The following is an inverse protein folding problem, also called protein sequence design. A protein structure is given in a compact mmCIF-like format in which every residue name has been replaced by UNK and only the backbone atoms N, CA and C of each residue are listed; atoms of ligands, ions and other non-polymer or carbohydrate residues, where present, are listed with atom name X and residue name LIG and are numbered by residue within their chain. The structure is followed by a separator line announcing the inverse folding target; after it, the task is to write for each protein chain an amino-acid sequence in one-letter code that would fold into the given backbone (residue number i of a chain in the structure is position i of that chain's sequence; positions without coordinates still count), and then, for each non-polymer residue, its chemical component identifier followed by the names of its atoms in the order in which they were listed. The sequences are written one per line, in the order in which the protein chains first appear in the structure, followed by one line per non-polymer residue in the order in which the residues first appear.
data_IF_723188648023
#
_entry.id   IF_723188648023
#
_cell.length_a   1.000
_cell.length_b   1.000
_cell.length_c   1.000
_cell.angle_alpha   90.00
_cell.angle_beta   90.00
_cell.angle_gamma   90.00
#
_symmetry.space_group_name_H-M   'P 1'
#
loop_
_entity.id
_entity.type
_entity.pdbx_description
1 polymer ?
#
# COMPACT_ATOMS: atom_id res chain seq x y z
N UNK A 1 -1.62 -9.20 22.16
CA UNK A 1 -3.07 -9.06 22.10
C UNK A 1 -3.71 -8.66 20.71
N UNK A 2 -2.94 -7.31 20.48
CA UNK A 2 -3.23 -6.51 19.16
C UNK A 2 -3.59 -7.13 18.10
N UNK A 3 -2.48 -8.05 17.71
CA UNK A 3 -2.97 -8.83 16.04
C UNK A 3 -3.96 -9.20 15.40
N UNK A 4 -4.77 -10.36 16.25
CA UNK A 4 -6.16 -10.43 15.86
C UNK A 4 -6.69 -9.35 15.50
N UNK A 5 -6.99 -8.67 16.44
CA UNK A 5 -7.70 -7.31 16.26
C UNK A 5 -7.92 -6.84 14.46
N UNK A 6 -6.48 -6.49 14.65
CA UNK A 6 -5.88 -5.70 13.21
C UNK A 6 -6.15 -6.54 12.11
N UNK A 7 -6.02 -8.13 12.36
CA UNK A 7 -7.17 -8.75 11.37
C UNK A 7 -8.22 -8.55 10.87
N UNK A 8 -9.23 -8.80 12.02
CA UNK A 8 -10.31 -8.42 12.00
C UNK A 8 -10.92 -7.54 11.24
N UNK A 9 -10.18 -6.20 11.78
CA UNK A 9 -10.47 -4.86 11.68
C UNK A 9 -9.97 -4.56 9.83
N UNK A 10 -8.86 -4.89 8.99
CA UNK A 10 -8.57 -4.78 8.15
C UNK A 10 -9.79 -5.82 7.39
N UNK A 11 -10.02 -7.30 7.89
CA UNK A 11 -10.94 -7.56 7.00
C UNK A 11 -12.19 -7.37 6.62
N UNK A 12 -12.76 -6.91 7.70
CA UNK A 12 -14.20 -6.34 7.34
C UNK A 12 -14.44 -5.29 5.92
N UNK A 13 -13.29 -4.54 5.99
CA UNK A 13 -12.91 -3.94 4.76
C UNK A 13 -12.58 -4.58 3.36
N UNK A 14 -11.81 -5.83 3.45
CA UNK A 14 -11.56 -6.89 2.02
C UNK A 14 -12.88 -7.91 2.02
N UNK A 15 -13.83 -8.09 2.89
CA UNK A 15 -15.00 -9.08 2.82
C UNK A 15 -15.43 -8.98 1.42
N UNK A 16 -15.86 -8.01 0.37
CA UNK A 16 -16.39 -7.70 -0.42
C UNK A 16 -15.97 -8.49 -1.75
N UNK A 17 -14.77 -9.06 -1.59
CA UNK A 17 -14.25 -10.04 -2.81
C UNK A 17 -13.95 -10.99 -3.03
N UNK A 18 -15.12 -11.44 -3.36
CA UNK A 18 -15.86 -12.84 -3.49
C UNK A 18 -14.89 -14.42 -2.66
N UNK A 19 -16.12 -15.05 -2.70
CA UNK A 19 -16.67 -16.59 -1.94
C UNK A 19 -15.66 -17.35 -2.24
N UNK A 20 -14.81 -17.21 -3.76
CA UNK A 20 -14.33 -18.58 -4.15
C UNK A 20 -13.15 -19.41 -3.57
N UNK A 21 -12.31 -18.89 -2.84
CA UNK A 21 -11.22 -19.00 -2.52
C UNK A 21 -10.66 -18.75 -0.96
N UNK A 22 -11.31 -19.19 0.20
CA UNK A 22 -11.50 -18.75 1.40
C UNK A 22 -10.03 -18.57 1.84
N UNK A 23 -9.57 -20.43 2.40
CA UNK A 23 -8.65 -20.33 2.73
C UNK A 23 -7.13 -19.93 2.28
N UNK A 24 -6.54 -19.98 0.91
CA UNK A 24 -5.39 -19.18 0.16
C UNK A 24 -5.46 -17.28 0.35
N UNK A 25 -6.86 -17.07 0.33
CA UNK A 25 -6.91 -15.52 0.90
C UNK A 25 -6.50 -15.40 1.96
N UNK A 26 -7.26 -16.40 3.16
CA UNK A 26 -6.93 -15.78 4.16
C UNK A 26 -5.54 -15.97 4.75
N UNK A 27 -4.78 -16.91 4.10
CA UNK A 27 -3.08 -16.52 4.09
C UNK A 27 -2.37 -15.39 3.81
N UNK A 28 -3.11 -14.82 2.48
CA UNK A 28 -2.45 -13.71 2.13
C UNK A 28 -2.80 -12.49 2.98
N UNK A 29 -4.04 -12.34 3.35
CA UNK A 29 -4.87 -11.92 3.92
C UNK A 29 -3.48 -10.90 5.27
N UNK A 30 -3.41 -12.72 6.04
CA UNK A 30 -2.99 -12.48 7.66
C UNK A 30 -1.50 -12.16 7.29
N UNK A 31 -0.71 -12.33 5.91
CA UNK A 31 0.91 -11.35 5.55
C UNK A 31 0.45 -9.90 4.99
N UNK A 32 -0.56 -9.51 4.61
CA UNK A 32 -0.66 -8.42 4.01
C UNK A 32 -0.96 -7.87 5.09
N UNK A 33 -2.13 -8.11 6.40
CA UNK A 33 -2.08 -7.11 7.91
C UNK A 33 -0.34 -7.66 8.53
N UNK A 34 0.16 -8.79 8.42
CA UNK A 34 1.62 -8.52 9.64
C UNK A 34 2.61 -8.23 9.35
N UNK A 35 2.88 -8.16 7.62
CA UNK A 35 4.15 -8.01 6.96
C UNK A 35 4.08 -6.83 6.37
N UNK A 36 3.07 -6.60 5.35
CA UNK A 36 3.20 -5.38 4.11
C UNK A 36 2.61 -4.23 5.48
N UNK A 37 1.58 -4.02 6.47
CA UNK A 37 0.75 -2.85 6.81
C UNK A 37 1.78 -3.03 8.24
N UNK A 38 2.10 -4.06 8.76
CA UNK A 38 2.25 -4.13 10.07
C UNK A 38 1.15 -3.75 11.41
N UNK A 39 2.33 -3.17 12.71
CA UNK A 39 1.01 -2.63 13.18
C UNK A 39 1.21 -1.20 12.98
N UNK A 40 1.92 -0.42 12.59
CA UNK A 40 1.73 0.89 12.74
C UNK A 40 0.74 1.32 11.18
N UNK A 41 1.07 0.92 10.13
CA UNK A 41 0.17 0.75 8.94
C UNK A 41 -1.34 0.74 9.54
N UNK A 42 -1.58 -0.25 10.23
CA UNK A 42 -3.29 -0.63 10.59
C UNK A 42 -3.45 0.59 12.23
N UNK A 43 -2.45 0.60 12.27
CA UNK A 43 -2.70 2.08 13.19
C UNK A 43 -3.14 3.35 12.60
N UNK A 44 -2.67 3.84 11.59
CA UNK A 44 -2.88 4.88 10.80
C UNK A 44 -3.99 4.89 9.80
N UNK A 45 -4.13 3.17 9.30
CA UNK A 45 -5.58 3.50 8.60
C UNK A 45 -7.19 3.51 9.72
N UNK A 46 -6.58 3.37 11.57
CA UNK A 46 -7.80 3.39 11.99
C UNK A 46 -7.78 5.33 12.69
N UNK A 47 -6.56 5.48 12.25
CA UNK A 47 -6.53 7.35 12.60
C UNK A 47 -7.46 7.71 11.62
N UNK A 48 -7.17 7.05 10.30
CA UNK A 48 -7.59 8.24 9.06
C UNK A 48 -9.29 8.01 8.89
N UNK A 49 -9.49 6.69 9.39
CA UNK A 49 -11.16 6.01 9.63
C UNK A 49 -11.79 6.49 10.87
N UNK A 50 -11.30 7.44 11.69
CA UNK A 50 -11.86 7.78 11.96
C UNK A 50 -12.30 9.37 12.06
N UNK A 51 -12.15 9.47 10.56
CA UNK A 51 -12.20 11.12 9.89
C UNK A 51 -12.60 10.93 8.32
N UNK A 52 -12.76 9.85 7.89
CA UNK A 52 -13.57 9.49 6.80
C UNK A 52 -14.37 8.80 6.45
N UNK A 53 -15.60 8.40 5.47
CA UNK A 53 -16.81 7.37 5.64
C UNK A 53 -15.90 5.84 5.92
N UNK A 54 -16.67 5.37 6.38
CA UNK A 54 -16.39 3.51 5.46
C UNK A 54 -16.06 3.54 4.46
N UNK A 55 -16.48 3.75 3.39
CA UNK A 55 -16.48 3.69 1.96
C UNK A 55 -15.22 4.14 1.68
N UNK A 56 -15.13 5.51 2.10
CA UNK A 56 -13.48 5.85 1.63
C UNK A 56 -12.27 5.27 2.37
N UNK A 57 -12.48 4.31 3.56
CA UNK A 57 -11.89 3.89 4.21
C UNK A 57 -11.52 2.25 3.42
N UNK A 58 -12.59 2.09 3.12
CA UNK A 58 -13.11 0.49 2.23
C UNK A 58 -12.18 0.77 1.05
N UNK A 59 -11.95 2.06 0.21
CA UNK A 59 -11.19 2.63 -1.23
C UNK A 59 -9.96 2.34 -1.01
N UNK A 60 -9.34 3.15 0.33
CA UNK A 60 -7.72 3.01 0.66
C UNK A 60 -7.43 2.16 0.52
N UNK A 61 -8.15 0.72 1.84
CA UNK A 61 -7.72 -0.64 2.43
C UNK A 61 -7.79 -1.72 1.10
N UNK A 62 -8.60 -1.31 0.05
CA UNK A 62 -8.63 -2.05 -1.29
C UNK A 62 -7.47 -1.64 -2.25
N UNK A 63 -7.25 -0.35 -2.43
CA UNK A 63 -6.30 0.35 -2.70
C UNK A 63 -4.51 -0.51 -2.59
N UNK A 64 -4.04 -0.50 -1.18
CA UNK A 64 -3.40 -0.87 -0.75
C UNK A 64 -2.90 -2.46 -0.40
N UNK A 65 -4.40 -3.37 -0.86
CA UNK A 65 -4.67 -4.18 -0.87
C UNK A 65 -3.86 -4.68 -2.43
N UNK A 66 -4.13 -4.13 -3.61
CA UNK A 66 -4.25 -4.36 -5.02
C UNK A 66 -2.86 -4.07 -5.14
N UNK A 67 -2.03 -3.23 -4.45
CA UNK A 67 -0.79 -2.72 -4.36
C UNK A 67 0.00 -3.74 -4.02
N UNK A 68 0.09 -4.95 -2.60
CA UNK A 68 0.56 -5.93 -2.01
C UNK A 68 0.19 -6.82 -3.26
N UNK A 69 -0.58 -7.47 -3.47
CA UNK A 69 -0.75 -8.44 -4.65
C UNK A 69 0.13 -8.36 -5.61
N UNK A 70 0.25 -6.72 -6.25
CA UNK A 70 0.98 -6.67 -7.16
C UNK A 70 2.79 -7.06 -6.68
N UNK A 71 2.90 -6.12 -6.07
CA UNK A 71 4.23 -6.84 -5.39
C UNK A 71 4.53 -7.96 -5.11
N UNK A 72 3.60 -8.50 -5.02
CA UNK A 72 3.88 -10.05 -4.09
C UNK A 72 3.88 -10.67 -5.71
N UNK A 73 3.66 -10.52 -6.69
CA UNK A 73 3.77 -11.17 -7.97
C UNK A 73 4.96 -10.76 -8.94
N UNK A 74 5.64 -9.57 -8.70
CA UNK A 74 6.82 -8.97 -9.31
C UNK A 74 8.31 -9.42 -8.28
N UNK A 75 9.13 -9.96 -9.25
CA UNK A 75 10.42 -10.16 -8.87
C UNK A 75 11.08 -8.73 -8.39
N UNK A 76 12.10 -9.00 -7.72
CA UNK A 76 12.90 -7.35 -7.25
C UNK A 76 13.10 -6.35 -8.10
N UNK A 77 13.60 -6.72 -9.40
CA UNK A 77 13.81 -5.95 -10.54
C UNK A 77 12.57 -4.83 -10.65
N UNK A 78 11.42 -6.08 -10.97
CA UNK A 78 10.04 -5.20 -11.16
C UNK A 78 9.67 -4.34 -10.14
N UNK A 79 9.46 -5.11 -8.73
CA UNK A 79 9.34 -4.58 -7.88
C UNK A 79 9.63 -2.54 -8.06
N UNK A 80 11.33 -2.62 -8.01
CA UNK A 80 11.40 -1.36 -7.98
C UNK A 80 10.87 -0.53 -8.89
N UNK A 81 10.95 -0.85 -10.50
CA UNK A 81 10.32 -0.23 -11.43
C UNK A 81 8.67 0.59 -10.99
N UNK A 82 8.14 -0.79 -10.36
CA UNK A 82 6.85 -0.48 -9.70
C UNK A 82 6.67 0.70 -8.65
N UNK A 83 7.52 0.44 -7.79
CA UNK A 83 7.52 1.22 -6.86
C UNK A 83 7.77 2.96 -7.42
N UNK A 84 8.67 3.04 -8.57
CA UNK A 84 9.65 4.26 -8.87
C UNK A 84 8.00 4.89 -10.23
N UNK A 85 7.31 4.02 -10.92
CA UNK A 85 6.19 4.48 -11.53
C UNK A 85 5.48 4.74 -10.46
N UNK A 86 4.86 4.42 -9.09
CA UNK A 86 3.72 5.01 -8.56
C UNK A 86 4.45 6.50 -7.67
N UNK A 87 5.38 6.16 -7.08
CA UNK A 87 6.02 7.69 -6.97
C UNK A 87 6.26 8.95 -7.93
N UNK A 88 6.09 8.78 -9.49
CA UNK A 88 6.16 9.63 -10.35
C UNK A 88 4.48 10.10 -10.33
N UNK A 89 3.91 8.94 -10.10
CA UNK A 89 2.21 9.24 -10.41
C UNK A 89 1.58 9.91 -9.33
N UNK A 90 2.66 10.02 -8.06
CA UNK A 90 1.81 11.04 -7.35
C UNK A 90 2.78 12.65 -7.01
N UNK A 91 3.73 12.62 -7.81
CA UNK A 91 4.52 13.83 -7.86
C UNK A 91 4.00 15.04 -9.50
N UNK A 92 3.17 14.07 -9.98
CA UNK A 92 2.48 14.88 -10.91
C UNK A 92 1.26 15.98 -10.61
N UNK A 93 0.82 16.37 -9.49
CA UNK A 93 -0.09 16.68 -9.22
C UNK A 93 -0.03 18.12 -8.43
N UNK A 94 1.49 18.76 -8.49
CA UNK A 94 1.37 19.85 -8.19
C UNK A 94 2.85 20.69 -9.00
N UNK A 95 3.00 20.67 -10.32
CA UNK A 95 4.24 21.80 -10.73
C UNK A 95 4.19 21.12 -12.50
N UNK A 96 2.88 21.04 -13.00
CA UNK A 96 3.19 21.56 -14.32
C UNK A 96 3.32 22.93 -14.67
N UNK A 97 4.29 23.23 -13.76
CA UNK A 97 4.27 24.62 -14.53
C UNK A 97 5.69 24.72 -15.03
N UNK A 98 5.80 24.61 -16.24
CA UNK A 98 6.91 25.36 -17.19
C UNK A 98 8.25 25.78 -16.89
N UNK A 99 9.05 25.04 -17.40
CA UNK A 99 10.58 24.71 -16.99
C UNK A 99 10.92 23.84 -18.23
N UNK A 100 11.41 24.36 -19.39
CA UNK A 100 12.04 23.81 -20.16
C UNK A 100 13.51 23.97 -19.42
N UNK A 101 14.07 22.79 -19.08
CA UNK A 101 15.51 22.44 -18.27
C UNK A 101 15.87 21.28 -18.97
N UNK A 102 16.80 20.83 -19.76
CA UNK A 102 17.88 19.78 -19.86
C UNK A 102 18.08 20.06 -18.84
N UNK A 103 18.05 18.84 -17.82
CA UNK A 103 19.04 18.42 -16.33
C UNK A 103 18.57 16.59 -16.47
N UNK A 104 19.43 16.15 -16.79
CA UNK A 104 19.92 14.89 -16.25
C UNK A 104 19.34 14.41 -15.15
N UNK A 105 19.17 13.23 -15.41
CA UNK A 105 18.81 11.73 -14.56
C UNK A 105 19.65 11.87 -13.10
N UNK A 106 19.60 12.38 -12.11
CA UNK A 106 20.09 12.09 -10.70
C UNK A 106 19.36 11.38 -10.10
N UNK A 107 19.28 10.54 -10.07
CA UNK A 107 19.75 9.37 -8.49
C UNK A 107 18.65 9.83 -7.17
N UNK A 108 17.76 9.67 -7.02
CA UNK A 108 16.97 9.71 -5.71
C UNK A 108 17.09 8.55 -5.09
N UNK A 109 18.27 7.87 -4.95
CA UNK A 109 18.20 7.19 -4.10
C UNK A 109 18.23 7.43 -2.47
N UNK A 110 17.04 6.61 -1.78
CA UNK A 110 17.14 7.11 -0.35
C UNK A 110 18.18 6.06 0.63
N UNK A 111 18.89 6.31 0.66
CA UNK A 111 20.18 5.84 1.41
C UNK A 111 19.35 4.97 2.95
N UNK A 112 19.59 4.01 2.98
CA UNK A 112 19.23 3.03 4.21
C UNK A 112 20.40 3.60 5.23
N UNK A 113 19.82 4.68 6.43
CA UNK A 113 20.73 4.48 7.65
C UNK A 113 20.29 3.77 8.90
N UNK A 114 20.69 2.35 9.25
CA UNK A 114 20.72 2.11 9.85
C UNK A 114 22.32 2.44 11.11
N UNK A 115 21.54 2.67 11.99
CA UNK A 115 22.51 2.79 13.34
C UNK A 115 22.09 2.33 14.94
#
# INVERSE_FOLDING_TARGET
LFRQFNYAYIARYLELYSKKERFKQNVLIKRFVLEYLNSDGVLILRLISENISDLLTSEVVNALWNDYKTMNRLNSINREKYYNQRLKNVTMTRGDLNTNSNITSSNVYFRQTYK
#
